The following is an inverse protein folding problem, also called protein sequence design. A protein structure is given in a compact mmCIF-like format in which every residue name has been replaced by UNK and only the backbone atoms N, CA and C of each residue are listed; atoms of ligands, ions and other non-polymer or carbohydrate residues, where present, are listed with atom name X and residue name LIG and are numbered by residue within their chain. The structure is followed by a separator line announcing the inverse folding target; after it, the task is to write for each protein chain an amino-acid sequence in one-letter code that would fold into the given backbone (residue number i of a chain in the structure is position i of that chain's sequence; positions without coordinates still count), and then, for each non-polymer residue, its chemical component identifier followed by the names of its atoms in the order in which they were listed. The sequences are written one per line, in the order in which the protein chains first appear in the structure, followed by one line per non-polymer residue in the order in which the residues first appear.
data_IF_476239512870
#
_entry.id   IF_476239512870
#
_cell.length_a   1.000
_cell.length_b   1.000
_cell.length_c   1.000
_cell.angle_alpha   90.00
_cell.angle_beta   90.00
_cell.angle_gamma   90.00
#
_symmetry.space_group_name_H-M   'P 1'
#
loop_
_entity.id
_entity.type
_entity.pdbx_description
1 polymer ?
2 polymer ?
3 polymer ?
4 non-polymer ?
5 water ?
#
loop_
_entity_poly.entity_id
_entity_poly.type
_entity_poly.pdbx_seq_one_letter_code
_entity_poly.pdbx_strand_id
2 'polydeoxyribonucleotide' '(DC)(DG)(DA)(DT)(DG)(DC)(DG)(DG)(DG)(DT)(DG)(DC)(DA)' ?
3 'polydeoxyribonucleotide' '(DT)(DG)(DC)(DA)(DC)(DC)(DC)(DG)(DC)(DA)(DT)(DC)(DG)' ?
#
# COMPACT_ATOMS: atom_id res chain seq x y z
N UNK A 14 -5.87 -25.21 2.26
CA UNK A 14 -6.98 -25.62 1.33
C UNK A 14 -6.92 -24.83 0.03
N UNK A 15 -8.08 -24.67 -0.61
CA UNK A 15 -8.18 -23.96 -1.89
C UNK A 15 -8.87 -22.59 -1.79
N UNK A 16 -10.20 -22.58 -1.76
CA UNK A 16 -10.99 -21.35 -1.66
C UNK A 16 -10.60 -20.58 -0.39
N UNK A 17 -10.68 -19.26 -0.43
CA UNK A 17 -10.26 -18.45 0.70
C UNK A 17 -10.84 -17.06 0.45
N UNK A 18 -11.43 -16.43 1.47
CA UNK A 18 -11.96 -15.06 1.35
C UNK A 18 -12.08 -14.42 2.74
N UNK A 19 -13.26 -13.89 3.06
CA UNK A 19 -13.51 -13.27 4.36
C UNK A 19 -14.55 -14.18 4.99
N UNK A 20 -14.69 -15.35 4.38
CA UNK A 20 -15.64 -16.36 4.79
C UNK A 20 -15.79 -16.52 6.29
N UNK A 21 -16.86 -17.21 6.68
CA UNK A 21 -17.16 -17.47 8.08
C UNK A 21 -15.90 -17.98 8.77
N UNK A 22 -15.48 -19.19 8.42
CA UNK A 22 -14.28 -19.73 9.00
C UNK A 22 -13.23 -20.13 7.99
N UNK A 23 -12.01 -19.76 8.33
CA UNK A 23 -10.82 -20.01 7.53
C UNK A 23 -10.20 -21.33 7.94
N UNK A 24 -9.77 -22.15 6.96
CA UNK A 24 -9.15 -23.43 7.28
C UNK A 24 -7.95 -23.21 8.20
N UNK A 25 -7.47 -24.26 8.86
CA UNK A 25 -6.34 -24.10 9.75
C UNK A 25 -5.32 -25.22 9.78
N UNK A 26 -5.07 -25.80 8.61
CA UNK A 26 -4.10 -26.88 8.47
C UNK A 26 -2.91 -26.24 7.77
N UNK A 27 -2.86 -24.92 7.85
CA UNK A 27 -1.81 -24.13 7.23
C UNK A 27 -0.41 -24.66 7.50
N UNK A 28 0.29 -25.02 6.42
CA UNK A 28 1.67 -25.50 6.50
C UNK A 28 2.53 -24.45 5.80
N UNK A 29 1.93 -23.83 4.77
CA UNK A 29 2.59 -22.81 3.97
C UNK A 29 2.29 -21.37 4.35
N UNK A 30 3.00 -20.87 5.37
CA UNK A 30 2.82 -19.49 5.79
C UNK A 30 3.74 -18.62 4.95
N UNK A 31 3.23 -18.13 3.82
CA UNK A 31 3.98 -17.28 2.90
C UNK A 31 4.86 -16.26 3.63
N UNK A 32 6.01 -15.93 3.05
CA UNK A 32 6.90 -14.94 3.67
C UNK A 32 6.36 -13.56 3.37
N UNK A 33 6.55 -12.62 4.29
CA UNK A 33 6.02 -11.29 4.11
C UNK A 33 6.25 -10.65 2.74
N UNK A 34 5.16 -10.26 2.11
CA UNK A 34 5.21 -9.64 0.79
C UNK A 34 5.17 -8.13 0.88
N UNK A 35 6.10 -7.51 0.17
CA UNK A 35 6.22 -6.07 0.17
C UNK A 35 5.26 -5.38 -0.80
N UNK A 36 5.11 -5.93 -1.99
CA UNK A 36 4.26 -5.31 -3.00
C UNK A 36 3.10 -6.16 -3.47
N UNK A 37 2.18 -6.50 -2.57
CA UNK A 37 1.02 -7.32 -2.96
C UNK A 37 0.31 -6.69 -4.15
N UNK A 38 0.25 -7.41 -5.26
CA UNK A 38 -0.43 -6.89 -6.45
C UNK A 38 -1.10 -8.02 -7.26
N UNK A 39 -2.13 -7.66 -8.01
CA UNK A 39 -2.84 -8.62 -8.84
C UNK A 39 -3.71 -9.58 -8.02
N UNK A 40 -4.40 -9.05 -7.02
CA UNK A 40 -5.29 -9.86 -6.20
C UNK A 40 -4.59 -10.92 -5.35
N UNK A 41 -3.35 -10.69 -4.94
CA UNK A 41 -2.62 -11.67 -4.12
C UNK A 41 -3.34 -11.97 -2.81
N UNK A 42 -3.19 -13.21 -2.33
CA UNK A 42 -3.75 -13.63 -1.05
C UNK A 42 -2.61 -14.33 -0.33
N UNK A 43 -2.48 -14.13 0.97
CA UNK A 43 -1.40 -14.79 1.71
C UNK A 43 -1.88 -15.42 3.00
N UNK A 44 -0.97 -15.97 3.79
CA UNK A 44 -1.35 -16.61 5.05
C UNK A 44 -0.32 -16.33 6.15
N UNK A 45 0.52 -15.32 5.94
CA UNK A 45 1.56 -14.94 6.90
C UNK A 45 1.32 -15.47 8.32
N UNK A 46 2.39 -15.83 9.03
CA UNK A 46 2.26 -16.31 10.42
C UNK A 46 1.92 -15.11 11.30
N UNK A 47 1.19 -15.31 12.40
CA UNK A 47 0.85 -14.17 13.23
C UNK A 47 2.01 -13.68 14.13
N UNK A 48 3.17 -14.31 14.03
CA UNK A 48 4.30 -13.88 14.82
C UNK A 48 5.12 -12.94 13.94
N UNK A 49 4.75 -12.92 12.66
CA UNK A 49 5.37 -12.12 11.61
C UNK A 49 5.21 -10.61 11.87
N UNK A 50 6.23 -10.01 12.45
CA UNK A 50 6.20 -8.61 12.81
C UNK A 50 5.80 -7.65 11.72
N UNK A 51 6.14 -7.93 10.47
CA UNK A 51 5.74 -7.01 9.41
C UNK A 51 4.30 -7.28 8.98
N UNK A 52 3.85 -8.50 9.20
CA UNK A 52 2.48 -8.88 8.85
C UNK A 52 1.58 -8.40 9.98
N UNK A 53 2.15 -8.30 11.18
CA UNK A 53 1.37 -7.83 12.32
C UNK A 53 1.02 -6.37 12.07
N UNK A 54 2.02 -5.58 11.67
CA UNK A 54 1.84 -4.16 11.41
C UNK A 54 1.12 -3.88 10.09
N UNK A 55 0.58 -4.93 9.47
CA UNK A 55 -0.15 -4.81 8.20
C UNK A 55 0.54 -3.90 7.23
N UNK A 56 1.79 -4.23 6.90
CA UNK A 56 2.57 -3.41 6.01
C UNK A 56 2.38 -3.70 4.52
N UNK A 57 2.80 -2.73 3.72
CA UNK A 57 2.72 -2.81 2.28
C UNK A 57 3.55 -1.63 1.83
N UNK A 58 4.35 -1.80 0.79
CA UNK A 58 5.14 -0.67 0.37
C UNK A 58 4.34 0.21 -0.56
N UNK A 59 3.10 -0.20 -0.80
CA UNK A 59 2.18 0.60 -1.58
C UNK A 59 1.58 1.49 -0.48
N UNK A 60 1.25 2.75 -0.80
CA UNK A 60 0.70 3.66 0.20
C UNK A 60 -0.77 3.32 0.36
N UNK A 61 -1.10 2.64 1.45
CA UNK A 61 -2.47 2.22 1.70
C UNK A 61 -3.06 2.96 2.87
N UNK A 62 -4.27 3.50 2.72
CA UNK A 62 -4.87 4.21 3.84
C UNK A 62 -6.04 3.44 4.44
N UNK A 63 -6.21 3.61 5.75
CA UNK A 63 -7.26 2.94 6.49
C UNK A 63 -8.61 3.22 5.85
N UNK A 64 -9.48 2.21 5.81
CA UNK A 64 -10.81 2.37 5.25
C UNK A 64 -11.76 1.70 6.23
N UNK A 65 -12.86 2.36 6.53
CA UNK A 65 -13.84 1.82 7.49
C UNK A 65 -14.92 0.98 6.85
N UNK A 66 -14.88 -0.33 7.10
CA UNK A 66 -15.87 -1.26 6.55
C UNK A 66 -16.82 -1.74 7.66
N UNK A 67 -16.76 -1.07 8.82
CA UNK A 67 -17.60 -1.41 9.96
C UNK A 67 -17.46 -2.88 10.31
N UNK A 68 -16.24 -3.26 10.70
CA UNK A 68 -15.92 -4.64 11.04
C UNK A 68 -14.59 -4.68 11.79
N UNK A 69 -14.64 -4.86 13.10
CA UNK A 69 -13.43 -4.88 13.88
C UNK A 69 -12.55 -6.07 13.59
N UNK A 70 -13.07 -7.01 12.82
CA UNK A 70 -12.32 -8.23 12.50
C UNK A 70 -11.53 -8.18 11.19
N UNK A 71 -12.01 -7.38 10.25
CA UNK A 71 -11.33 -7.25 8.97
C UNK A 71 -10.83 -5.84 8.76
N UNK A 72 -9.51 -5.70 8.80
CA UNK A 72 -8.85 -4.42 8.60
C UNK A 72 -8.74 -4.21 7.09
N UNK A 73 -9.52 -3.26 6.59
CA UNK A 73 -9.54 -2.95 5.16
C UNK A 73 -8.77 -1.65 5.00
N UNK A 74 -8.04 -1.54 3.88
CA UNK A 74 -7.26 -0.35 3.58
C UNK A 74 -7.20 -0.18 2.05
N UNK A 75 -7.35 1.05 1.57
CA UNK A 75 -7.31 1.29 0.13
C UNK A 75 -6.12 2.11 -0.35
N UNK A 76 -5.64 1.82 -1.56
CA UNK A 76 -4.48 2.47 -2.17
C UNK A 76 -4.63 3.95 -2.49
N UNK A 77 -3.70 4.75 -1.96
CA UNK A 77 -3.68 6.20 -2.12
C UNK A 77 -3.27 6.75 -3.49
N UNK A 78 -2.50 5.95 -4.23
CA UNK A 78 -2.03 6.38 -5.53
C UNK A 78 -0.52 6.58 -5.41
N UNK A 79 -0.02 7.67 -6.01
CA UNK A 79 1.39 8.00 -5.95
C UNK A 79 1.56 9.43 -6.42
N UNK A 80 2.48 10.17 -5.78
CA UNK A 80 2.74 11.56 -6.13
C UNK A 80 3.84 11.65 -7.16
N UNK A 81 3.56 12.32 -8.26
CA UNK A 81 4.56 12.48 -9.31
C UNK A 81 4.80 13.96 -9.59
N UNK A 82 5.78 14.26 -10.45
CA UNK A 82 6.06 15.63 -10.83
C UNK A 82 5.18 15.95 -12.04
N UNK A 83 4.22 16.86 -11.86
CA UNK A 83 3.31 17.21 -12.94
C UNK A 83 4.02 17.69 -14.20
N UNK A 84 5.25 18.17 -14.04
CA UNK A 84 6.04 18.66 -15.16
C UNK A 84 6.76 17.52 -15.90
N UNK A 85 6.31 16.29 -15.67
CA UNK A 85 6.88 15.10 -16.33
C UNK A 85 8.40 14.93 -16.14
N UNK A 86 9.02 15.92 -15.51
CA UNK A 86 10.46 15.94 -15.23
C UNK A 86 11.17 14.59 -15.06
N UNK A 87 12.46 14.57 -15.39
CA UNK A 87 13.31 13.39 -15.27
C UNK A 87 14.72 13.87 -14.87
N UNK A 88 15.33 13.25 -13.86
CA UNK A 88 16.67 13.66 -13.41
C UNK A 88 17.71 13.60 -14.51
N UNK A 89 18.98 13.51 -14.13
CA UNK A 89 20.06 13.42 -15.11
C UNK A 89 20.40 11.98 -15.47
N UNK A 90 20.22 11.07 -14.53
CA UNK A 90 20.48 9.67 -14.78
C UNK A 90 19.18 9.01 -15.25
N UNK A 91 18.26 9.85 -15.73
CA UNK A 91 16.98 9.37 -16.23
C UNK A 91 16.03 8.80 -15.19
N UNK A 92 16.07 9.36 -13.99
CA UNK A 92 15.20 8.87 -12.93
C UNK A 92 13.95 9.74 -12.80
N UNK A 93 12.79 9.10 -12.81
CA UNK A 93 11.51 9.80 -12.64
C UNK A 93 11.20 9.83 -11.14
N UNK A 94 10.41 10.81 -10.69
CA UNK A 94 10.12 10.95 -9.26
C UNK A 94 8.74 10.48 -8.82
N UNK A 95 8.70 9.48 -7.94
CA UNK A 95 7.43 8.97 -7.41
C UNK A 95 7.44 9.03 -5.90
N UNK A 96 6.93 10.13 -5.37
CA UNK A 96 6.87 10.33 -3.94
C UNK A 96 5.76 9.52 -3.31
N UNK A 97 5.99 9.13 -2.06
CA UNK A 97 5.03 8.37 -1.30
C UNK A 97 3.98 9.33 -0.73
N UNK A 98 2.70 9.15 -1.07
CA UNK A 98 1.58 9.98 -0.60
C UNK A 98 1.49 9.95 0.92
N UNK A 99 1.11 11.08 1.55
CA UNK A 99 0.99 11.10 3.00
C UNK A 99 -0.28 10.35 3.33
N UNK A 100 -0.27 9.57 4.41
CA UNK A 100 -1.45 8.80 4.79
C UNK A 100 -2.47 9.69 5.48
N UNK A 101 -2.03 10.49 6.46
CA UNK A 101 -2.94 11.38 7.14
C UNK A 101 -3.49 12.30 6.05
N UNK A 102 -4.80 12.27 5.86
CA UNK A 102 -5.50 13.06 4.83
C UNK A 102 -5.10 14.52 4.73
N UNK A 103 -5.01 15.20 5.86
CA UNK A 103 -4.66 16.62 5.84
C UNK A 103 -3.22 16.85 5.40
N UNK A 104 -2.37 15.88 5.72
CA UNK A 104 -0.96 15.94 5.34
C UNK A 104 -0.79 15.86 3.82
N UNK A 105 -1.62 15.07 3.16
CA UNK A 105 -1.55 14.90 1.71
C UNK A 105 -1.98 16.17 0.97
N UNK A 106 -2.74 17.01 1.65
CA UNK A 106 -3.19 18.27 1.08
C UNK A 106 -1.99 19.21 1.12
N UNK A 107 -1.39 19.34 2.30
CA UNK A 107 -0.23 20.19 2.47
C UNK A 107 0.91 19.69 1.60
N UNK A 108 0.86 18.41 1.21
CA UNK A 108 1.92 17.82 0.40
C UNK A 108 1.81 18.21 -1.07
N UNK A 109 0.61 18.08 -1.64
CA UNK A 109 0.39 18.41 -3.06
C UNK A 109 0.77 19.85 -3.40
N UNK A 110 1.01 20.65 -2.38
CA UNK A 110 1.40 22.03 -2.58
C UNK A 110 2.92 22.16 -2.65
N UNK A 111 3.63 21.30 -1.94
CA UNK A 111 5.08 21.37 -1.94
C UNK A 111 5.62 21.21 -3.38
N UNK A 112 6.75 21.88 -3.66
CA UNK A 112 7.38 21.85 -4.99
C UNK A 112 8.23 20.59 -5.18
N UNK A 113 8.41 20.21 -6.44
CA UNK A 113 9.20 19.03 -6.75
C UNK A 113 10.64 19.19 -6.26
N UNK A 114 11.22 18.10 -5.75
CA UNK A 114 12.59 18.09 -5.23
C UNK A 114 13.64 18.04 -6.35
N UNK A 115 13.17 17.82 -7.57
CA UNK A 115 14.04 17.73 -8.73
C UNK A 115 13.97 18.98 -9.57
N UNK A 116 12.93 19.11 -10.39
CA UNK A 116 12.77 20.27 -11.26
C UNK A 116 12.07 21.42 -10.55
N UNK A 117 11.89 21.28 -9.26
CA UNK A 117 11.24 22.32 -8.48
C UNK A 117 9.87 22.74 -9.03
N UNK A 118 9.26 21.88 -9.85
CA UNK A 118 7.96 22.20 -10.40
C UNK A 118 6.84 21.81 -9.45
N UNK A 119 5.58 21.80 -9.91
CA UNK A 119 4.42 21.43 -9.11
C UNK A 119 4.17 19.92 -9.05
N UNK A 120 3.70 19.45 -7.91
CA UNK A 120 3.42 18.03 -7.70
C UNK A 120 1.97 17.71 -8.02
N UNK A 121 1.70 16.48 -8.43
CA UNK A 121 0.36 16.04 -8.77
C UNK A 121 0.11 14.68 -8.18
N UNK A 122 -1.03 14.50 -7.54
CA UNK A 122 -1.33 13.21 -6.95
C UNK A 122 -2.16 12.34 -7.86
N UNK A 123 -1.49 11.36 -8.47
CA UNK A 123 -2.17 10.42 -9.34
C UNK A 123 -2.74 9.36 -8.42
N UNK A 124 -4.07 9.17 -8.45
CA UNK A 124 -4.70 8.16 -7.60
C UNK A 124 -4.75 6.76 -8.23
N UNK A 125 -4.98 5.75 -7.41
CA UNK A 125 -5.04 4.38 -7.87
C UNK A 125 -6.46 4.09 -8.32
N UNK A 126 -6.67 2.90 -8.86
CA UNK A 126 -7.99 2.49 -9.32
C UNK A 126 -7.93 1.17 -10.09
N UNK A 127 -6.95 0.34 -9.75
CA UNK A 127 -6.78 -0.93 -10.41
C UNK A 127 -7.85 -1.95 -10.05
N UNK A 128 -9.02 -1.45 -9.64
CA UNK A 128 -10.14 -2.30 -9.28
C UNK A 128 -11.45 -1.65 -9.72
N UNK A 129 -11.97 -2.06 -10.86
CA UNK A 129 -13.22 -1.50 -11.35
C UNK A 129 -13.19 0.02 -11.35
N UNK A 130 -11.97 0.56 -11.35
CA UNK A 130 -11.77 2.00 -11.36
C UNK A 130 -11.67 2.62 -9.99
N UNK A 131 -11.58 1.80 -8.95
CA UNK A 131 -11.47 2.32 -7.58
C UNK A 131 -10.13 1.90 -6.98
N UNK A 132 -9.58 2.72 -6.07
CA UNK A 132 -8.29 2.40 -5.43
C UNK A 132 -8.21 0.93 -4.99
N UNK A 133 -7.10 0.28 -5.31
CA UNK A 133 -6.90 -1.12 -4.92
C UNK A 133 -7.05 -1.23 -3.42
N UNK A 134 -7.67 -2.31 -2.95
CA UNK A 134 -7.86 -2.53 -1.52
C UNK A 134 -7.18 -3.78 -1.01
N UNK A 135 -6.99 -3.82 0.29
CA UNK A 135 -6.34 -4.93 0.98
C UNK A 135 -7.25 -5.35 2.12
N UNK A 136 -6.97 -6.50 2.71
CA UNK A 136 -7.77 -7.02 3.83
C UNK A 136 -6.95 -7.87 4.77
N UNK A 137 -6.93 -7.47 6.04
CA UNK A 137 -6.20 -8.21 7.02
C UNK A 137 -7.12 -8.72 8.13
N UNK A 138 -6.90 -9.98 8.54
CA UNK A 138 -7.69 -10.64 9.57
C UNK A 138 -6.83 -11.66 10.28
N UNK A 139 -6.73 -11.54 11.60
CA UNK A 139 -5.93 -12.48 12.39
C UNK A 139 -6.81 -13.64 12.90
N UNK A 140 -6.47 -14.86 12.50
CA UNK A 140 -7.24 -16.06 12.88
C UNK A 140 -6.46 -17.06 13.74
N UNK A 141 -5.97 -16.57 14.87
CA UNK A 141 -5.22 -17.42 15.78
C UNK A 141 -3.74 -17.45 15.55
N UNK A 142 -3.27 -18.58 15.03
CA UNK A 142 -1.85 -18.82 14.77
C UNK A 142 -1.29 -17.95 13.64
N UNK A 143 -2.18 -17.32 12.87
CA UNK A 143 -1.72 -16.49 11.78
C UNK A 143 -2.64 -15.38 11.33
N UNK A 144 -2.05 -14.52 10.50
CA UNK A 144 -2.70 -13.37 9.90
C UNK A 144 -2.93 -13.69 8.42
N UNK A 145 -4.18 -13.63 8.00
CA UNK A 145 -4.53 -13.91 6.63
C UNK A 145 -4.51 -12.61 5.85
N UNK A 146 -4.12 -12.70 4.58
CA UNK A 146 -4.05 -11.54 3.71
C UNK A 146 -4.82 -11.76 2.40
N UNK A 147 -5.41 -10.70 1.87
CA UNK A 147 -6.13 -10.81 0.62
C UNK A 147 -6.31 -9.42 0.09
N UNK A 148 -6.14 -9.26 -1.21
CA UNK A 148 -6.28 -7.94 -1.81
C UNK A 148 -7.21 -8.01 -3.01
N UNK A 149 -7.73 -6.87 -3.42
CA UNK A 149 -8.59 -6.85 -4.59
C UNK A 149 -8.19 -5.76 -5.58
N UNK A 150 -7.55 -6.18 -6.67
CA UNK A 150 -7.14 -5.24 -7.70
C UNK A 150 -5.72 -5.40 -8.22
N UNK A 151 -5.32 -4.44 -9.04
CA UNK A 151 -3.98 -4.45 -9.62
C UNK A 151 -3.66 -2.99 -9.89
N UNK A 152 -2.66 -2.49 -9.18
CA UNK A 152 -2.25 -1.10 -9.27
C UNK A 152 -1.94 -0.63 -10.69
N UNK A 153 -2.72 0.34 -11.16
CA UNK A 153 -2.58 0.92 -12.49
C UNK A 153 -1.85 2.26 -12.40
N UNK A 154 -0.71 2.26 -11.73
CA UNK A 154 0.08 3.46 -11.54
C UNK A 154 1.39 3.01 -10.90
N UNK A 155 2.50 3.70 -11.21
CA UNK A 155 3.83 3.39 -10.69
C UNK A 155 3.99 3.40 -9.16
N UNK A 156 4.90 2.55 -8.68
CA UNK A 156 5.17 2.38 -7.26
C UNK A 156 5.83 3.54 -6.52
N UNK A 157 5.26 3.97 -5.39
CA UNK A 157 5.83 5.07 -4.62
C UNK A 157 7.15 4.64 -3.97
N UNK A 158 7.76 5.50 -3.18
CA UNK A 158 8.99 5.11 -2.50
C UNK A 158 8.45 4.43 -1.27
N UNK A 159 9.26 3.60 -0.63
CA UNK A 159 8.80 2.89 0.57
C UNK A 159 8.77 3.75 1.80
N UNK A 160 7.99 3.32 2.78
CA UNK A 160 7.92 4.04 4.04
C UNK A 160 9.37 4.34 4.39
N UNK A 161 10.21 3.32 4.21
CA UNK A 161 11.64 3.39 4.49
C UNK A 161 12.35 4.43 3.63
N UNK A 162 11.95 4.55 2.37
CA UNK A 162 12.56 5.51 1.45
C UNK A 162 12.06 6.90 1.77
N UNK A 163 10.75 7.03 1.90
CA UNK A 163 10.11 8.30 2.19
C UNK A 163 10.69 8.97 3.42
N UNK A 164 10.80 8.20 4.51
CA UNK A 164 11.33 8.71 5.77
C UNK A 164 12.79 9.17 5.63
N UNK A 165 13.48 8.62 4.63
CA UNK A 165 14.86 8.97 4.35
C UNK A 165 14.90 10.43 3.93
N UNK A 166 13.88 10.87 3.23
CA UNK A 166 13.82 12.24 2.78
C UNK A 166 13.62 13.16 3.96
N UNK A 167 12.45 13.07 4.58
CA UNK A 167 12.05 13.88 5.72
C UNK A 167 13.14 14.00 6.79
N UNK A 168 13.83 12.90 7.05
CA UNK A 168 14.88 12.88 8.05
C UNK A 168 16.24 13.28 7.47
N UNK A 169 16.27 14.43 6.79
CA UNK A 169 17.51 14.92 6.20
C UNK A 169 17.66 16.41 6.37
N UNK A 170 18.72 16.94 5.75
CA UNK A 170 19.01 18.36 5.79
C UNK A 170 18.54 19.02 4.49
N UNK A 171 19.07 18.65 3.42
X LIG D 1 -2.50 1.27 -6.24
X LIG E 1 10.09 17.47 -11.39
#
# INVERSE_FOLDING_TARGET
MELDDFDPEDKEILSWDINDVKLPQNVKTTDWFQEWPDSYVKHIYSSDDRNAQRHLSSWAMRNTNNHNSRILKKSCLGVVVCSRDCSTEEGRKIYLRPAICDKARQKQQRKSCPNCNGPLKLIPCRGHGGFPVTNFWRHDGRFIFFQSKGEHDHPRPETKLEAEARRAMKKVHM
ZN ZN
ZN ZN
#
